data_IF_654050849277
#
_entry.id   IF_654050849277
#
_cell.length_a   1.000
_cell.length_b   1.000
_cell.length_c   1.000
_cell.angle_alpha   90.00
_cell.angle_beta   90.00
_cell.angle_gamma   90.00
#
_symmetry.space_group_name_H-M   'P 1'
#
loop_
_entity.id
_entity.type
_entity.pdbx_description
1 polymer ?
#
# COMPACT_ATOMS: atom_id res chain seq x y z
N UNK A 1 7.82 49.27 -9.29
CA UNK A 1 6.21 49.58 -9.32
C UNK A 1 5.31 47.76 -9.66
N UNK A 2 5.38 47.16 -8.65
CA UNK A 2 4.24 46.54 -8.66
C UNK A 2 3.20 46.40 -9.00
N UNK A 3 2.93 45.99 -10.72
CA UNK A 3 1.56 46.15 -11.16
C UNK A 3 0.59 45.07 -11.13
N UNK A 4 -0.60 45.82 -10.10
CA UNK A 4 -1.34 44.79 -8.95
C UNK A 4 -2.48 44.58 -10.61
N UNK A 5 -2.53 43.31 -10.86
CA UNK A 5 -4.15 43.15 -11.70
C UNK A 5 -4.81 42.80 -10.66
N UNK A 6 -5.39 43.74 -11.04
CA UNK A 6 -6.97 43.57 -10.32
C UNK A 6 -8.15 41.99 -10.78
N UNK A 7 -8.61 42.06 -9.55
CA UNK A 7 -9.22 40.24 -9.60
C UNK A 7 -10.05 40.13 -10.78
N UNK A 8 -11.05 41.52 -11.08
CA UNK A 8 -11.83 41.42 -12.22
C UNK A 8 -11.14 40.94 -13.16
N UNK A 9 -10.18 41.58 -13.75
CA UNK A 9 -9.00 41.28 -14.75
C UNK A 9 -8.77 39.83 -15.41
N UNK A 10 -8.60 39.12 -13.95
CA UNK A 10 -8.83 37.55 -14.23
C UNK A 10 -9.79 36.98 -14.24
N UNK A 11 -11.17 37.50 -14.47
CA UNK A 11 -12.51 36.77 -14.18
C UNK A 11 -12.80 37.54 -15.82
N UNK A 12 -12.48 38.52 -15.95
CA UNK A 12 -12.97 38.96 -17.45
C UNK A 12 -12.01 38.37 -18.44
N UNK A 13 -10.57 37.13 -18.52
CA UNK A 13 -9.47 36.65 -19.03
C UNK A 13 -9.80 35.47 -18.96
N UNK A 14 -11.01 35.00 -18.24
CA UNK A 14 -11.05 33.72 -17.81
C UNK A 14 -10.33 32.61 -17.24
N UNK A 15 -8.89 33.68 -16.55
CA UNK A 15 -7.88 33.03 -16.26
C UNK A 15 -8.40 31.90 -15.56
N UNK A 16 -9.14 32.29 -13.85
CA UNK A 16 -9.99 30.86 -13.30
C UNK A 16 -10.30 29.60 -14.18
N UNK A 17 -10.52 29.97 -15.51
CA UNK A 17 -11.29 28.92 -16.23
C UNK A 17 -9.86 27.77 -16.51
N UNK A 18 -8.82 28.71 -17.00
CA UNK A 18 -7.69 27.97 -17.76
C UNK A 18 -6.78 27.23 -16.11
N UNK A 19 -7.20 27.70 -15.31
CA UNK A 19 -6.50 27.39 -14.07
C UNK A 19 -7.20 25.63 -13.70
N UNK A 20 -8.34 25.95 -13.39
CA UNK A 20 -9.17 24.57 -13.78
C UNK A 20 -8.97 23.31 -14.78
N UNK A 21 -8.60 23.92 -16.16
CA UNK A 21 -8.00 22.81 -16.88
C UNK A 21 -6.94 22.35 -16.89
N UNK A 22 -6.06 23.06 -16.20
CA UNK A 22 -4.19 22.87 -15.94
C UNK A 22 -4.79 21.93 -14.79
N UNK A 23 -5.30 22.18 -13.94
CA UNK A 23 -5.83 21.16 -12.40
C UNK A 23 -6.18 19.55 -12.89
N UNK A 24 -6.62 19.51 -13.70
CA UNK A 24 -7.65 18.31 -14.08
C UNK A 24 -6.51 17.67 -14.82
N UNK A 25 -5.53 17.89 -14.90
CA UNK A 25 -4.38 17.03 -15.52
C UNK A 25 -3.39 17.18 -14.40
N UNK A 26 -3.19 17.49 -13.23
CA UNK A 26 -2.06 16.97 -12.63
C UNK A 26 -2.25 16.16 -11.89
N UNK A 27 -1.18 15.57 -11.49
CA UNK A 27 -1.16 13.88 -11.56
C UNK A 27 -1.59 13.65 -10.01
N UNK A 28 -1.24 14.74 -8.69
CA UNK A 28 -1.36 14.63 -7.79
C UNK A 28 -2.14 15.89 -6.66
N UNK A 29 -3.01 15.39 -5.85
CA UNK A 29 -3.55 16.38 -5.23
C UNK A 29 -2.92 18.08 -4.68
N UNK A 30 -2.06 17.61 -4.39
CA UNK A 30 -0.88 19.06 -3.79
C UNK A 30 -0.95 19.60 -5.07
N UNK A 31 -0.78 19.04 -6.46
CA UNK A 31 -0.30 19.67 -7.23
C UNK A 31 -1.42 20.27 -8.31
N UNK A 32 -3.04 19.95 -8.09
CA UNK A 32 -3.82 20.23 -8.11
C UNK A 32 -4.28 21.64 -7.60
N UNK A 33 -3.88 21.30 -6.39
CA UNK A 33 -4.28 22.42 -5.61
C UNK A 33 -3.46 23.86 -5.98
N UNK A 34 -2.23 23.42 -6.06
CA UNK A 34 -0.92 24.46 -6.73
C UNK A 34 -1.80 25.25 -7.93
N UNK A 35 -1.57 24.56 -8.78
CA UNK A 35 -2.41 25.11 -10.19
C UNK A 35 -3.64 25.74 -9.84
N UNK A 36 -4.40 25.51 -9.22
CA UNK A 36 -5.64 26.94 -8.78
C UNK A 36 -5.34 27.74 -8.02
N UNK A 37 -4.16 28.12 -6.81
CA UNK A 37 -3.87 29.50 -6.45
C UNK A 37 -2.46 29.68 -7.30
N UNK A 38 -2.22 29.43 -8.43
CA UNK A 38 -1.37 30.09 -9.61
C UNK A 38 -1.82 32.03 -10.03
N UNK A 39 -0.72 32.29 -9.87
CA UNK A 39 -1.09 34.17 -9.90
C UNK A 39 -0.12 34.85 -10.78
N UNK A 40 0.04 35.64 -11.93
CA UNK A 40 0.62 35.72 -13.00
C UNK A 40 1.61 36.60 -12.44
N UNK A 41 3.05 35.97 -12.66
CA UNK A 41 4.56 36.44 -12.14
C UNK A 41 4.49 37.93 -12.34
N UNK A 42 4.94 38.87 -11.79
CA UNK A 42 5.06 40.23 -11.53
C UNK A 42 7.02 40.13 -11.96
N UNK A 43 7.44 39.23 -11.96
CA UNK A 43 9.26 39.21 -12.00
C UNK A 43 10.02 38.53 -13.10
N UNK A 44 11.07 38.96 -14.09
CA UNK A 44 11.60 38.56 -14.82
C UNK A 44 11.46 37.40 -14.98
N UNK A 45 12.89 36.90 -13.83
CA UNK A 45 13.23 36.20 -13.70
C UNK A 45 12.52 34.68 -13.20
N UNK A 46 11.50 35.26 -12.25
CA UNK A 46 10.47 34.07 -11.74
C UNK A 46 10.10 33.63 -13.33
N UNK A 47 9.68 34.57 -14.02
CA UNK A 47 9.00 34.14 -15.23
C UNK A 47 9.81 33.32 -16.08
N UNK A 48 11.00 33.26 -16.42
CA UNK A 48 12.15 32.54 -16.85
C UNK A 48 12.33 31.45 -16.21
N UNK A 49 12.42 31.29 -15.52
CA UNK A 49 12.52 30.15 -14.19
C UNK A 49 11.61 29.15 -14.73
N UNK A 50 10.14 29.84 -14.33
CA UNK A 50 9.16 28.91 -14.48
C UNK A 50 8.86 28.27 -16.08
N UNK A 51 8.97 29.54 -17.28
CA UNK A 51 8.97 28.57 -18.27
C UNK A 51 10.24 27.90 -18.88
N UNK A 52 11.39 28.27 -18.17
CA UNK A 52 12.32 27.10 -18.65
C UNK A 52 12.22 25.51 -17.84
N UNK A 53 12.01 25.71 -16.81
CA UNK A 53 11.46 24.58 -16.31
C UNK A 53 9.82 23.46 -16.76
N UNK A 54 9.24 24.58 -17.50
CA UNK A 54 7.55 23.89 -18.23
C UNK A 54 8.31 23.45 -19.37
N UNK A 55 9.33 24.23 -20.00
CA UNK A 55 9.73 23.81 -21.43
C UNK A 55 10.48 22.43 -21.09
N UNK A 56 11.42 22.16 -20.42
CA UNK A 56 12.58 21.12 -20.21
C UNK A 56 11.57 20.18 -19.56
N UNK A 57 10.02 19.96 -18.73
CA UNK A 57 9.27 19.42 -18.67
C UNK A 57 8.19 18.52 -20.01
N UNK A 58 7.87 19.61 -20.96
CA UNK A 58 7.72 19.67 -22.03
C UNK A 58 8.93 18.54 -23.18
N UNK A 59 9.86 18.92 -23.02
CA UNK A 59 10.66 18.25 -23.89
C UNK A 59 10.95 17.05 -23.28
N UNK A 60 10.92 16.58 -22.17
CA UNK A 60 11.03 15.02 -22.07
C UNK A 60 10.28 14.16 -23.07
N UNK A 61 9.04 14.57 -23.05
CA UNK A 61 7.88 13.98 -24.28
C UNK A 61 8.23 13.73 -25.49
N UNK A 62 9.17 13.92 -26.14
CA UNK A 62 10.16 14.17 -26.69
C UNK A 62 11.12 13.40 -27.35
N UNK A 63 11.94 13.10 -26.58
CA UNK A 63 13.62 12.71 -26.14
C UNK A 63 13.43 11.33 -25.61
N UNK A 64 14.06 10.44 -25.70
CA UNK A 64 14.30 9.08 -25.65
C UNK A 64 14.26 9.43 -23.44
N UNK A 65 14.85 10.23 -23.08
CA UNK A 65 15.24 10.60 -21.63
C UNK A 65 13.73 11.04 -20.70
N UNK A 66 12.95 10.31 -21.02
CA UNK A 66 11.47 10.90 -20.67
C UNK A 66 11.40 10.59 -19.10
N UNK A 67 11.11 12.00 -18.52
CA UNK A 67 10.82 11.98 -16.54
C UNK A 67 9.74 11.29 -16.05
N UNK A 68 10.52 9.54 -15.25
CA UNK A 68 9.96 9.16 -14.45
C UNK A 68 8.42 9.45 -14.18
N UNK A 69 7.54 8.65 -13.90
CA UNK A 69 6.20 9.03 -12.85
C UNK A 69 6.66 9.41 -11.63
N UNK A 70 5.81 10.55 -11.48
CA UNK A 70 6.13 11.39 -10.10
C UNK A 70 4.63 11.30 -9.06
N UNK A 71 3.59 10.20 -9.98
CA UNK A 71 2.46 10.81 -9.20
C UNK A 71 2.73 9.87 -7.95
N UNK A 72 1.85 10.12 -6.91
CA UNK A 72 1.99 10.06 -5.32
C UNK A 72 0.53 10.34 -4.67
N UNK A 73 0.47 9.54 -3.49
CA UNK A 73 -0.74 9.38 -2.89
C UNK A 73 -0.59 10.59 -1.72
N UNK A 74 -1.45 11.69 -0.97
CA UNK A 74 -1.04 12.32 -0.32
C UNK A 74 -0.58 11.67 1.11
N UNK A 75 0.17 12.06 1.91
CA UNK A 75 0.45 12.04 3.26
C UNK A 75 -0.09 12.48 4.62
N UNK A 76 -0.80 13.30 4.24
CA UNK A 76 -0.58 14.70 5.29
C UNK A 76 -1.72 14.42 6.14
N UNK A 77 -2.51 13.35 5.79
CA UNK A 77 -3.55 12.99 7.29
C UNK A 77 -2.33 11.96 8.42
N UNK A 78 -1.63 11.54 7.66
CA UNK A 78 -0.55 10.11 8.26
C UNK A 78 0.39 11.17 8.93
N UNK A 79 1.15 12.18 8.89
CA UNK A 79 2.04 13.12 8.96
C UNK A 79 1.80 13.44 10.12
N UNK A 80 -0.01 13.94 10.09
CA UNK A 80 -0.41 14.79 11.36
C UNK A 80 -0.65 13.66 12.28
N UNK A 81 -0.99 12.43 12.11
CA UNK A 81 -1.25 11.42 12.89
C UNK A 81 0.06 10.86 13.66
N UNK A 82 1.67 11.14 12.78
CA UNK A 82 2.58 10.98 13.57
C UNK A 82 3.18 12.07 14.57
N UNK A 83 2.61 12.95 14.62
CA UNK A 83 2.87 13.99 15.19
C UNK A 83 2.08 13.99 16.40
N UNK A 84 1.28 12.86 16.60
CA UNK A 84 0.29 12.80 18.53
C UNK A 84 0.97 11.38 18.75
N UNK A 85 1.61 11.37 19.86
CA UNK A 85 1.61 10.21 20.57
C UNK A 85 1.12 9.38 20.69
N UNK A 86 1.79 8.28 21.01
CA UNK A 86 0.77 7.03 20.88
C UNK A 86 -0.53 6.57 19.72
N UNK A 87 -0.02 7.43 18.62
CA UNK A 87 -1.31 7.45 17.54
C UNK A 87 -0.33 5.85 16.80
N UNK A 88 -0.79 5.43 16.17
CA UNK A 88 -0.97 3.68 15.05
C UNK A 88 -1.75 4.78 13.81
N UNK A 89 -0.85 4.46 12.63
CA UNK A 89 -1.02 4.53 11.17
C UNK A 89 -1.72 3.04 10.84
N UNK A 90 -2.28 2.96 9.97
CA UNK A 90 -2.62 1.39 9.16
C UNK A 90 -1.53 1.47 7.88
N UNK A 91 -1.70 0.10 7.45
CA UNK A 91 -0.51 -0.27 6.43
C UNK A 91 -0.61 -0.24 5.66
N UNK A 92 -1.13 0.76 4.64
CA UNK A 92 -1.90 1.45 3.28
C UNK A 92 -1.10 2.73 4.03
N UNK A 93 -1.11 3.56 5.30
CA UNK A 93 -0.54 4.54 5.17
C UNK A 93 1.26 4.54 5.48
N UNK A 94 1.84 3.45 5.71
CA UNK A 94 3.21 3.56 5.44
C UNK A 94 3.55 2.90 3.93
N UNK A 95 2.85 2.52 3.64
CA UNK A 95 2.87 2.47 2.34
C UNK A 95 2.82 3.54 1.03
N UNK A 96 1.69 4.38 1.46
CA UNK A 96 2.23 5.54 0.95
C UNK A 96 3.43 6.68 0.83
N UNK A 97 3.68 6.30 2.26
CA UNK A 97 4.97 7.00 2.22
C UNK A 97 6.48 6.38 2.10
N UNK A 98 6.38 5.04 2.16
CA UNK A 98 7.68 4.11 1.27
C UNK A 98 6.73 4.88 0.15
N UNK A 99 6.06 4.26 -0.72
CA UNK A 99 6.29 5.18 -2.21
C UNK A 99 6.33 6.35 -2.25
N UNK A 100 6.03 7.38 -1.77
CA UNK A 100 6.51 8.96 -1.66
C UNK A 100 7.98 8.85 -1.52
N UNK A 101 8.84 8.55 -0.57
CA UNK A 101 10.67 8.43 -0.89
C UNK A 101 10.63 7.64 -1.76
N UNK A 102 10.06 6.69 -2.64
CA UNK A 102 11.09 6.00 -3.86
C UNK A 102 10.77 6.96 -4.87
N UNK A 103 9.74 7.41 -4.91
CA UNK A 103 9.32 8.31 -6.11
C UNK A 103 10.23 9.67 -6.35
N UNK A 104 10.62 10.26 -4.87
CA UNK A 104 11.72 11.43 -4.71
C UNK A 104 12.85 10.43 -5.18
N UNK A 105 13.18 9.49 -4.88
CA UNK A 105 14.61 9.12 -4.82
C UNK A 105 14.53 8.73 -6.64
N UNK A 106 13.35 8.13 -7.24
CA UNK A 106 14.06 8.26 -8.75
C UNK A 106 13.88 9.34 -9.62
N UNK A 107 13.44 10.45 -8.75
CA UNK A 107 13.34 11.59 -8.97
C UNK A 107 14.89 12.38 -9.40
N UNK A 108 14.95 12.18 -8.17
CA UNK A 108 16.37 13.10 -7.72
C UNK A 108 17.86 12.37 -8.70
N UNK A 109 17.74 10.69 -8.48
CA UNK A 109 18.43 9.91 -9.48
C UNK A 109 18.52 10.20 -11.09
N UNK A 110 17.26 10.16 -11.19
CA UNK A 110 16.77 10.88 -13.09
C UNK A 110 17.81 12.28 -13.49
N UNK A 111 16.90 13.16 -12.63
CA UNK A 111 17.45 14.70 -12.65
C UNK A 111 19.37 14.92 -12.19
N UNK A 112 19.92 14.06 -11.12
CA UNK A 112 21.62 13.77 -11.70
C UNK A 112 21.62 13.47 -12.64
N UNK A 113 20.92 12.30 -13.27
CA UNK A 113 21.55 11.49 -14.18
C UNK A 113 21.77 12.70 -15.94
N UNK A 114 20.57 13.41 -15.85
CA UNK A 114 19.92 14.13 -16.65
C UNK A 114 20.29 15.68 -17.05
N UNK A 115 21.35 16.23 -15.85
CA UNK A 115 21.11 17.21 -15.33
C UNK A 115 21.44 18.55 -16.60
N UNK A 116 22.54 17.83 -17.52
CA UNK A 116 22.64 18.72 -19.05
C UNK A 116 21.13 18.67 -19.79
N UNK A 117 20.36 18.13 -19.69
CA UNK A 117 18.98 18.06 -20.20
C UNK A 117 17.99 18.66 -19.77
N UNK A 118 18.27 18.51 -18.32
CA UNK A 118 17.23 19.38 -17.53
C UNK A 118 17.46 20.08 -16.21
N UNK A 119 18.59 21.05 -16.66
CA UNK A 119 19.54 21.95 -15.28
C UNK A 119 18.63 22.66 -14.58
N UNK A 120 17.33 23.37 -14.91
CA UNK A 120 16.48 24.01 -14.01
C UNK A 120 15.51 22.87 -13.43
N UNK A 121 15.03 21.78 -13.54
CA UNK A 121 14.56 20.76 -12.55
C UNK A 121 15.62 19.87 -11.86
N UNK A 122 16.81 20.16 -12.51
CA UNK A 122 17.53 19.58 -11.72
C UNK A 122 17.85 19.95 -10.61
N UNK A 123 18.04 21.64 -10.60
CA UNK A 123 18.08 22.45 -9.69
C UNK A 123 17.00 22.39 -8.45
N UNK A 124 15.84 22.78 -9.25
CA UNK A 124 14.45 22.50 -8.61
C UNK A 124 14.62 20.99 -7.69
N UNK A 125 14.89 19.96 -7.75
CA UNK A 125 15.35 19.12 -7.16
C UNK A 125 16.20 18.89 -6.24
N UNK A 126 16.99 19.53 -6.20
CA UNK A 126 17.77 19.66 -4.94
C UNK A 126 16.93 20.69 -3.48
N UNK A 127 16.10 21.03 -3.92
CA UNK A 127 15.71 21.53 -3.03
C UNK A 127 14.35 20.62 -1.81
N UNK A 128 14.72 19.56 -2.26
CA UNK A 128 14.04 18.12 -2.10
C UNK A 128 15.00 17.36 -1.07
N UNK A 129 14.90 17.00 0.04
CA UNK A 129 15.62 16.07 0.85
C UNK A 129 14.87 14.71 0.27
N UNK A 130 16.06 13.45 0.29
CA UNK A 130 15.86 12.22 -0.28
C UNK A 130 16.13 11.15 1.09
N UNK A 131 15.02 10.60 1.44
CA UNK A 131 14.92 9.76 2.68
C UNK A 131 14.76 8.15 2.32
N UNK A 132 15.75 7.62 2.07
CA UNK A 132 15.75 5.99 1.87
C UNK A 132 16.02 5.05 2.73
N UNK A 133 16.17 5.76 4.10
CA UNK A 133 15.83 4.97 5.25
C UNK A 133 14.54 4.71 5.71
N UNK A 134 13.84 5.56 5.73
CA UNK A 134 12.19 5.46 5.86
C UNK A 134 11.55 4.19 5.29
N UNK A 135 11.70 4.45 3.70
CA UNK A 135 11.13 3.24 3.04
C UNK A 135 12.01 1.98 3.16
N UNK A 136 12.98 1.69 3.32
CA UNK A 136 14.09 0.39 3.82
C UNK A 136 13.27 0.21 5.26
N UNK A 137 12.58 0.66 6.01
CA UNK A 137 12.44 0.75 7.38
C UNK A 137 11.26 -0.49 7.22
N UNK A 138 10.33 0.74 6.17
CA UNK A 138 8.80 0.12 5.90
C UNK A 138 8.97 -1.38 5.47
N UNK A 139 9.79 -1.37 4.27
CA UNK A 139 9.96 -2.78 4.08
C UNK A 139 10.39 -3.73 4.00
N UNK A 140 11.10 -3.70 5.43
CA UNK A 140 11.71 -4.53 5.89
C UNK A 140 10.28 -5.33 7.08
N UNK A 141 9.56 -4.13 7.31
CA UNK A 141 8.61 -4.83 8.06
C UNK A 141 7.07 -5.44 7.09
N UNK A 142 6.96 -4.72 6.03
CA UNK A 142 5.67 -4.69 5.04
C UNK A 142 6.02 -5.41 3.83
N UNK A 143 5.26 -5.99 3.43
CA UNK A 143 5.62 -7.26 2.19
C UNK A 143 5.29 -6.10 1.13
N UNK A 144 5.46 -6.52 -0.53
CA UNK A 144 4.96 -6.04 -1.43
C UNK A 144 3.29 -6.22 -1.74
N UNK A 145 2.38 -7.27 -1.22
CA UNK A 145 1.44 -7.63 -0.84
C UNK A 145 0.33 -6.81 0.22
N UNK A 146 1.70 -6.23 0.91
CA UNK A 146 0.78 -5.44 2.11
C UNK A 146 -0.04 -6.40 3.64
N UNK A 147 1.15 -6.98 3.68
CA UNK A 147 1.50 -7.72 4.88
C UNK A 147 2.50 -7.52 5.80
N UNK A 148 2.07 -7.77 7.23
CA UNK A 148 3.11 -7.67 7.32
C UNK A 148 4.45 -9.35 7.60
N UNK A 149 5.35 -9.01 7.17
CA UNK A 149 6.56 -10.04 7.04
C UNK A 149 6.31 -11.04 8.68
N UNK A 150 7.01 -12.16 8.60
CA UNK A 150 6.88 -12.86 9.54
C UNK A 150 7.76 -13.04 10.19
N UNK A 151 8.89 -11.94 9.44
CA UNK A 151 10.61 -11.71 9.68
C UNK A 151 10.57 -10.43 10.54
N UNK A 152 9.40 -9.55 10.75
CA UNK A 152 9.60 -8.35 11.15
C UNK A 152 9.83 -8.06 12.39
N UNK A 153 9.61 -9.32 13.32
CA UNK A 153 10.45 -9.39 14.47
C UNK A 153 11.09 -10.31 15.04
N UNK A 154 11.68 -10.53 15.55
CA UNK A 154 12.31 -12.25 15.81
C UNK A 154 11.22 -12.71 16.48
N UNK A 155 10.29 -11.83 17.59
CA UNK A 155 9.29 -12.31 18.54
C UNK A 155 8.24 -12.71 17.68
N UNK A 156 7.91 -12.23 16.48
CA UNK A 156 6.79 -12.27 15.39
C UNK A 156 6.92 -13.56 15.15
N UNK A 157 8.15 -13.54 14.66
CA UNK A 157 8.70 -14.81 13.67
C UNK A 157 8.54 -15.91 14.79
N UNK A 158 9.00 -16.19 15.71
CA UNK A 158 8.46 -17.67 16.95
C UNK A 158 7.54 -17.80 17.23
N UNK A 159 7.00 -16.95 17.55
CA UNK A 159 5.08 -17.03 17.58
C UNK A 159 4.40 -17.79 16.32
N UNK A 160 5.17 -17.01 15.13
CA UNK A 160 4.42 -17.75 13.84
C UNK A 160 4.36 -19.35 13.43
N UNK A 161 6.20 -19.33 14.01
CA UNK A 161 6.89 -20.85 13.60
C UNK A 161 5.96 -21.62 14.57
N UNK A 162 5.97 -21.45 15.96
CA UNK A 162 5.21 -22.19 16.85
C UNK A 162 3.50 -22.58 16.43
N UNK A 163 3.03 -21.24 16.12
CA UNK A 163 1.66 -21.51 15.12
C UNK A 163 1.27 -23.04 14.53
N UNK A 164 2.88 -22.77 13.41
CA UNK A 164 2.74 -23.21 12.34
C UNK A 164 2.90 -24.95 12.51
N UNK A 165 3.87 -25.14 13.98
CA UNK A 165 4.30 -26.09 14.61
C UNK A 165 3.16 -27.14 15.21
N UNK A 166 2.35 -26.47 15.95
CA UNK A 166 0.70 -26.82 16.28
C UNK A 166 0.08 -27.13 15.32
N UNK A 167 -0.15 -26.43 14.26
CA UNK A 167 -1.04 -26.72 12.80
C UNK A 167 -0.54 -27.71 12.50
N UNK A 168 0.77 -28.31 12.47
CA UNK A 168 1.20 -29.10 11.45
C UNK A 168 0.38 -30.38 12.29
N UNK A 169 1.17 -30.55 13.77
CA UNK A 169 0.61 -31.68 14.89
C UNK A 169 -0.90 -32.06 14.99
N UNK A 170 -1.77 -30.82 14.72
CA UNK A 170 -2.67 -30.77 14.35
C UNK A 170 -3.46 -31.72 13.10
N UNK A 171 -2.55 -31.05 12.33
CA UNK A 171 -3.02 -31.74 11.48
C UNK A 171 -3.26 -33.38 10.94
N UNK A 172 -1.59 -33.76 11.71
CA UNK A 172 -1.07 -34.80 11.74
C UNK A 172 -2.25 -36.37 12.25
N UNK A 173 -2.67 -35.18 13.86
CA UNK A 173 -3.29 -36.06 14.45
C UNK A 173 -4.90 -36.21 13.90
N UNK A 174 -5.10 -35.24 13.26
CA UNK A 174 -6.53 -35.41 12.39
C UNK A 174 -6.36 -36.98 11.44
N UNK A 175 -5.41 -36.88 10.46
CA UNK A 175 -5.19 -37.47 9.57
C UNK A 175 -5.08 -39.08 10.20
N UNK A 176 -4.57 -38.99 11.55
CA UNK A 176 -4.03 -40.58 11.99
C UNK A 176 -5.25 -40.73 12.30
N UNK A 177 -6.80 -40.26 12.87
CA UNK A 177 -7.60 -40.45 13.41
C UNK A 177 -8.32 -41.21 12.16
N UNK A 178 -8.49 -40.05 11.09
CA UNK A 178 -9.22 -40.58 9.81
C UNK A 178 -9.06 -41.98 8.96
N UNK A 179 -7.39 -41.83 8.86
CA UNK A 179 -7.11 -43.30 8.90
C UNK A 179 -7.88 -44.60 9.56
N UNK A 180 -7.41 -44.48 11.03
CA UNK A 180 -8.20 -44.86 11.96
C UNK A 180 -9.34 -45.48 11.53
N UNK A 181 -10.21 -44.89 11.60
CA UNK A 181 -11.79 -44.48 11.38
C UNK A 181 -11.94 -45.52 9.90
N UNK A 182 -11.41 -44.73 8.79
CA UNK A 182 -11.50 -45.55 7.54
C UNK A 182 -11.36 -47.07 7.73
N UNK A 183 -10.06 -47.32 8.65
CA UNK A 183 -9.70 -48.62 8.26
C UNK A 183 -10.89 -49.42 9.12
N UNK A 184 -11.62 -49.28 10.50
CA UNK A 184 -12.24 -49.55 11.20
C UNK A 184 -13.81 -50.06 10.29
N UNK A 185 -14.26 -49.06 9.22
CA UNK A 185 -15.79 -48.69 8.78
C UNK A 185 -16.25 -48.10 9.59
N UNK A 186 -15.36 -46.88 10.42
CA UNK A 186 -16.63 -46.57 11.80
C UNK A 186 -16.94 -45.01 11.14
N UNK A 187 -16.52 -44.48 9.83
CA UNK A 187 -16.99 -43.58 9.26
C UNK A 187 -17.93 -43.47 8.54
N UNK A 188 -18.95 -42.10 8.65
CA UNK A 188 -20.04 -42.15 6.91
C UNK A 188 -19.16 -41.74 5.99
N UNK A 189 -19.75 -41.95 4.57
CA UNK A 189 -19.01 -41.95 3.54
C UNK A 189 -18.22 -40.36 2.98
N UNK A 190 -19.03 -39.73 3.67
CA UNK A 190 -18.14 -37.99 3.91
C UNK A 190 -17.30 -37.90 4.47
N UNK A 191 -16.79 -39.42 5.33
CA UNK A 191 -15.50 -39.17 6.30
C UNK A 191 -15.39 -37.87 7.06
N UNK A 192 -15.52 -36.91 6.68
CA UNK A 192 -14.90 -35.85 7.51
C UNK A 192 -16.08 -34.77 6.95
N UNK A 193 -15.89 -33.66 7.57
CA UNK A 193 -16.39 -32.42 7.89
C UNK A 193 -16.07 -30.81 8.51
N UNK A 194 -16.73 -29.87 8.06
CA UNK A 194 -16.30 -29.06 9.16
C UNK A 194 -17.63 -27.93 10.33
N UNK A 195 -17.07 -27.97 11.48
CA UNK A 195 -18.10 -27.91 12.22
C UNK A 195 -17.61 -26.17 13.23
N UNK A 196 -18.11 -25.28 13.51
CA UNK A 196 -17.48 -24.41 14.02
C UNK A 196 -15.93 -23.80 13.52
N UNK A 197 -15.61 -24.25 12.03
CA UNK A 197 -14.38 -23.78 11.22
C UNK A 197 -13.30 -24.66 12.08
N UNK A 198 -13.71 -25.90 12.53
CA UNK A 198 -12.66 -26.66 13.19
C UNK A 198 -13.49 -28.25 12.06
N UNK A 199 -12.42 -28.89 11.73
CA UNK A 199 -12.66 -29.66 11.14
C UNK A 199 -12.75 -30.93 11.62
N UNK A 200 -13.61 -32.15 11.77
CA UNK A 200 -14.00 -33.21 12.11
C UNK A 200 -14.62 -34.49 11.60
N UNK A 201 -14.02 -35.77 12.16
CA UNK A 201 -14.51 -36.89 11.78
C UNK A 201 -16.46 -36.98 11.62
N UNK A 202 -16.46 -37.41 10.47
CA UNK A 202 -18.23 -37.81 10.16
C UNK A 202 -18.40 -39.35 10.58
N UNK A 203 -18.44 -39.82 11.96
CA UNK A 203 -18.74 -40.98 12.59
C UNK A 203 -20.06 -41.61 12.18
N UNK A 204 -20.60 -43.11 11.83
CA UNK A 204 -21.57 -43.58 12.38
C UNK A 204 -21.98 -42.96 13.27
N UNK A 205 -23.12 -42.80 13.73
CA UNK A 205 -23.63 -43.11 14.78
C UNK A 205 -23.49 -43.77 15.78
N UNK A 206 -24.46 -45.27 15.04
CA UNK A 206 -24.02 -46.36 15.73
C UNK A 206 -22.30 -46.65 16.54
N UNK A 207 -21.18 -46.44 15.87
CA UNK A 207 -19.82 -46.15 16.58
C UNK A 207 -19.40 -44.83 17.23
N UNK A 208 -19.86 -44.64 17.67
CA UNK A 208 -19.54 -42.65 18.29
C UNK A 208 -18.75 -43.16 19.60
N UNK A 209 -19.16 -44.30 20.51
CA UNK A 209 -18.40 -44.72 21.56
C UNK A 209 -16.86 -45.35 21.21
N UNK A 210 -16.65 -45.60 19.81
CA UNK A 210 -15.17 -46.37 19.39
C UNK A 210 -14.27 -45.84 18.82
N UNK A 211 -15.19 -44.13 18.56
CA UNK A 211 -14.09 -43.19 17.92
C UNK A 211 -13.61 -42.16 19.45
N UNK A 212 -12.17 -41.98 19.73
CA UNK A 212 -11.63 -41.10 20.64
C UNK A 212 -11.86 -39.76 20.50
N UNK A 213 -12.67 -38.79 21.32
CA UNK A 213 -12.83 -37.27 20.70
C UNK A 213 -13.67 -36.78 21.59
N UNK A 214 -14.16 -35.41 21.40
CA UNK A 214 -15.31 -35.02 22.06
C UNK A 214 -16.47 -34.39 20.80
N UNK A 215 -17.31 -34.90 21.03
CA UNK A 215 -18.24 -34.69 20.40
C UNK A 215 -18.98 -32.84 19.84
N UNK A 216 -18.66 -32.65 18.73
CA UNK A 216 -18.93 -31.37 18.38
C UNK A 216 -20.75 -31.08 17.56
N UNK A 217 -21.30 -32.13 17.45
CA UNK A 217 -22.92 -32.10 16.89
C UNK A 217 -23.20 -33.09 16.30
N UNK A 218 -24.04 -33.07 15.88
CA UNK A 218 -25.11 -34.63 14.92
C UNK A 218 -25.62 -34.10 13.40
N UNK A 219 -25.85 -35.14 12.93
CA UNK A 219 -26.25 -34.37 11.60
C UNK A 219 -27.85 -34.03 11.75
N UNK A 220 -28.97 -33.90 10.75
CA UNK A 220 -30.07 -33.26 11.10
C UNK A 220 -30.99 -34.66 11.38
N UNK A 221 -30.28 -35.77 10.71
CA UNK A 221 -31.32 -36.87 10.66
C UNK A 221 -30.56 -37.98 11.99
N UNK A 222 -29.73 -37.24 13.17
CA UNK A 222 -28.88 -38.17 13.88
C UNK A 222 -28.29 -39.31 13.51
N UNK A 223 -28.06 -39.59 11.82
CA UNK A 223 -26.97 -40.64 11.04
C UNK A 223 -25.54 -40.60 11.83
N UNK A 224 -25.05 -39.53 11.87
CA UNK A 224 -23.81 -38.70 11.41
C UNK A 224 -23.22 -37.99 13.60
N UNK A 225 -22.09 -38.31 13.74
CA UNK A 225 -21.85 -37.70 15.03
C UNK A 225 -20.36 -37.22 14.22
N UNK A 226 -20.15 -35.76 14.51
CA UNK A 226 -19.29 -34.87 14.21
C UNK A 226 -18.52 -34.74 15.62
#
# INVERSE_FOLDING_TARGET
MKHKIRKKTLEDLEFPTVLKQISSRCATTPGKVAALALVPYGEREAIQTSLGQTSEYLSSFTTDNRIPAHGFDEINAELRLLAIENTTLEIQGFRRIASLCAVVADQKKFFKKFKEYYPLLHGLSLSVEEDTEVAAMIEGVIDRFGEVRDDASEALGRIRRQMQTVKSQINQSFVSALQSGQASDYLDEIRESVVENRRVLAVRSMYRKKVKGRVMGTSKTGSIVY
#
